data_IF_797388416117
#
_entry.id   IF_797388416117
#
_cell.length_a   1.000
_cell.length_b   1.000
_cell.length_c   1.000
_cell.angle_alpha   90.00
_cell.angle_beta   90.00
_cell.angle_gamma   90.00
#
_symmetry.space_group_name_H-M   'P 1'
#
loop_
_entity.id
_entity.type
_entity.pdbx_description
1 polymer ?
#
# COMPACT_ATOMS: atom_id res chain seq x y z
N UNK A 1 -53.05 20.26 -13.23
CA UNK A 1 -52.08 21.65 -13.24
C UNK A 1 -50.71 21.19 -12.74
N UNK A 2 -50.04 21.41 -14.30
CA UNK A 2 -48.54 20.87 -14.37
C UNK A 2 -47.85 19.97 -14.58
N UNK A 3 -47.96 19.29 -16.19
CA UNK A 3 -47.33 18.71 -16.66
C UNK A 3 -46.05 18.59 -16.37
N UNK A 4 -45.13 17.38 -16.57
CA UNK A 4 -43.62 17.57 -16.89
C UNK A 4 -43.41 15.79 -17.54
N UNK A 5 -42.71 15.91 -18.78
CA UNK A 5 -42.54 14.46 -19.14
C UNK A 5 -40.72 14.17 -18.31
N UNK A 6 -40.82 13.18 -18.40
CA UNK A 6 -39.25 12.88 -18.60
C UNK A 6 -39.01 10.84 -19.18
N UNK A 7 -38.30 10.74 -20.28
CA UNK A 7 -38.37 10.13 -20.82
C UNK A 7 -37.87 8.45 -20.28
N UNK A 8 -38.46 7.77 -20.98
CA UNK A 8 -37.90 6.11 -20.67
C UNK A 8 -36.54 6.37 -21.67
N UNK A 9 -35.42 5.54 -21.15
CA UNK A 9 -34.66 4.81 -22.49
C UNK A 9 -34.25 3.42 -22.31
N UNK A 10 -34.83 2.09 -22.47
CA UNK A 10 -34.78 0.80 -22.68
C UNK A 10 -33.65 0.71 -23.23
N UNK A 11 -32.83 -0.10 -23.01
CA UNK A 11 -31.24 -0.16 -23.65
C UNK A 11 -31.57 -2.00 -24.24
N UNK A 12 -32.06 -1.77 -25.77
CA UNK A 12 -32.31 -3.19 -26.14
C UNK A 12 -31.31 -4.02 -26.66
N UNK A 13 -30.92 -5.12 -26.29
CA UNK A 13 -30.01 -5.94 -26.23
C UNK A 13 -29.89 -6.15 -27.99
N UNK A 14 -29.45 -5.86 -29.17
CA UNK A 14 -29.62 -6.12 -30.82
C UNK A 14 -28.26 -7.64 -30.65
N UNK A 15 -29.15 -8.97 -30.38
CA UNK A 15 -27.98 -9.54 -31.06
C UNK A 15 -28.04 -9.33 -32.36
N UNK A 16 -27.46 -9.21 -33.49
CA UNK A 16 -26.97 -9.62 -34.75
C UNK A 16 -26.39 -10.63 -34.85
N UNK A 17 -26.71 -11.83 -35.10
CA UNK A 17 -26.20 -13.31 -35.90
C UNK A 17 -25.94 -12.75 -36.99
N UNK A 18 -24.38 -12.46 -37.24
CA UNK A 18 -23.81 -12.39 -38.25
C UNK A 18 -23.01 -13.84 -38.77
N UNK A 19 -22.82 -14.60 -40.21
CA UNK A 19 -22.74 -15.58 -40.42
C UNK A 19 -21.00 -15.79 -40.44
N UNK A 20 -20.94 -16.46 -39.83
CA UNK A 20 -19.63 -17.07 -39.92
C UNK A 20 -18.85 -17.26 -40.97
N UNK A 21 -17.72 -16.63 -41.55
CA UNK A 21 -17.31 -16.66 -42.72
C UNK A 21 -16.46 -18.18 -42.98
N UNK A 22 -17.44 -18.89 -43.24
CA UNK A 22 -16.17 -20.21 -43.53
C UNK A 22 -15.38 -20.65 -44.62
N UNK A 23 -14.49 -19.60 -44.56
CA UNK A 23 -13.20 -19.99 -45.67
C UNK A 23 -12.22 -19.33 -45.29
N UNK A 24 -11.03 -20.38 -45.59
CA UNK A 24 -9.71 -20.04 -44.85
C UNK A 24 -8.25 -19.16 -45.35
N UNK A 25 -9.27 -18.79 -46.63
CA UNK A 25 -8.46 -17.88 -47.60
C UNK A 25 -8.28 -16.24 -47.10
N UNK A 26 -9.10 -15.98 -46.61
CA UNK A 26 -9.47 -14.45 -45.93
C UNK A 26 -8.36 -13.58 -44.73
N UNK A 27 -7.82 -15.01 -44.58
CA UNK A 27 -6.36 -14.56 -42.92
C UNK A 27 -5.43 -13.39 -43.61
N UNK A 28 -5.58 -12.30 -44.64
CA UNK A 28 -4.86 -11.51 -44.83
C UNK A 28 -4.42 -10.67 -43.93
N UNK A 29 -3.63 -10.79 -42.81
CA UNK A 29 -3.12 -9.89 -41.73
C UNK A 29 -3.43 -8.58 -42.37
N UNK A 30 -4.29 -7.75 -41.78
CA UNK A 30 -4.10 -6.65 -42.12
C UNK A 30 -3.19 -5.71 -40.59
N UNK A 31 -2.03 -5.38 -41.45
CA UNK A 31 -0.90 -4.83 -40.60
C UNK A 31 -1.49 -3.21 -40.03
N UNK A 32 -2.31 -3.46 -38.88
CA UNK A 32 -2.45 -2.22 -38.27
C UNK A 32 -1.16 -1.47 -37.76
N UNK A 33 -0.65 -0.39 -38.76
CA UNK A 33 0.76 0.13 -38.32
C UNK A 33 0.28 0.47 -37.01
N UNK A 34 1.28 0.32 -35.96
CA UNK A 34 1.32 0.14 -34.74
C UNK A 34 0.93 2.23 -34.67
N UNK A 35 -0.41 2.32 -34.34
CA UNK A 35 -0.04 3.96 -33.72
C UNK A 35 0.62 4.17 -32.52
N UNK A 36 1.65 4.90 -32.68
CA UNK A 36 2.38 5.54 -31.70
C UNK A 36 2.10 5.63 -30.60
N UNK A 37 1.70 4.62 -29.25
CA UNK A 37 1.54 5.29 -27.96
C UNK A 37 2.08 6.97 -27.79
N UNK A 38 0.76 7.79 -27.46
CA UNK A 38 1.31 9.05 -27.11
C UNK A 38 2.34 9.11 -26.10
N UNK A 39 3.45 9.81 -26.40
CA UNK A 39 4.62 10.39 -25.91
C UNK A 39 4.55 10.86 -24.73
N UNK A 40 4.08 10.82 -23.23
CA UNK A 40 3.80 11.03 -22.38
C UNK A 40 4.48 12.50 -21.93
N UNK A 41 4.67 13.26 -22.16
CA UNK A 41 4.69 14.65 -22.60
C UNK A 41 5.40 15.69 -21.39
N UNK A 42 5.03 14.29 -20.56
CA UNK A 42 5.67 14.92 -18.91
C UNK A 42 6.91 13.96 -18.62
N UNK A 43 7.85 14.45 -18.95
CA UNK A 43 8.89 14.14 -18.36
C UNK A 43 9.10 14.19 -16.83
N UNK A 44 8.91 13.46 -15.86
CA UNK A 44 8.84 13.75 -14.98
C UNK A 44 10.12 13.92 -14.17
N UNK A 45 11.08 14.61 -13.88
CA UNK A 45 11.96 14.73 -13.59
C UNK A 45 12.18 14.41 -12.59
N UNK A 46 13.28 13.45 -12.22
CA UNK A 46 13.46 12.94 -10.65
C UNK A 46 13.73 14.03 -9.44
N UNK A 47 13.36 14.40 -8.19
CA UNK A 47 13.39 15.31 -7.33
C UNK A 47 14.58 15.74 -7.23
N UNK A 48 15.04 17.09 -7.28
CA UNK A 48 15.99 17.46 -7.11
C UNK A 48 16.66 17.28 -5.85
N UNK A 49 18.44 17.04 -6.09
CA UNK A 49 18.97 16.72 -4.93
C UNK A 49 19.10 17.72 -3.72
N UNK A 50 18.41 17.45 -2.48
CA UNK A 50 17.93 19.13 -1.51
C UNK A 50 18.48 18.80 -0.13
N UNK A 51 20.33 18.58 -0.29
CA UNK A 51 20.84 18.62 0.66
C UNK A 51 20.62 17.13 1.93
N UNK A 52 20.33 17.69 2.76
CA UNK A 52 20.18 16.49 3.86
C UNK A 52 18.40 16.12 3.68
N UNK A 53 17.79 16.81 3.13
CA UNK A 53 16.12 16.72 2.52
C UNK A 53 15.94 15.36 1.55
N UNK A 54 15.22 14.45 1.93
CA UNK A 54 15.02 13.10 1.56
C UNK A 54 13.64 13.03 1.11
N UNK A 55 13.98 12.80 -0.16
CA UNK A 55 12.43 12.31 -0.73
C UNK A 55 11.86 10.88 -0.49
N UNK A 56 10.48 10.96 0.30
CA UNK A 56 9.89 9.35 0.53
C UNK A 56 8.60 9.16 -0.69
N UNK A 57 8.20 7.87 -0.88
CA UNK A 57 7.13 7.62 -1.45
C UNK A 57 6.32 6.72 -0.57
N UNK A 58 4.63 7.09 -0.85
CA UNK A 58 3.94 5.51 -0.29
C UNK A 58 4.12 4.97 -1.59
N UNK A 59 4.18 3.55 -1.14
CA UNK A 59 4.25 2.74 -2.36
C UNK A 59 3.15 1.52 -2.02
N UNK A 60 1.91 1.50 -2.72
CA UNK A 60 0.72 0.60 -2.73
C UNK A 60 0.96 -0.80 -3.25
N UNK A 61 1.65 -1.21 -4.08
CA UNK A 61 2.22 -2.73 -4.77
C UNK A 61 3.56 -2.39 -4.12
N UNK A 62 4.30 -3.25 -3.31
CA UNK A 62 5.42 -3.02 -3.08
C UNK A 62 6.75 -3.91 -3.73
N UNK A 63 6.52 -4.55 -4.87
CA UNK A 63 6.79 -4.87 -6.28
C UNK A 63 7.30 -3.66 -7.02
N UNK A 64 7.00 -2.44 -6.93
CA UNK A 64 7.30 -1.22 -7.20
C UNK A 64 8.22 -0.25 -6.45
N UNK A 65 8.82 -1.04 -5.23
CA UNK A 65 9.73 -0.18 -4.20
C UNK A 65 10.83 0.21 -5.48
N UNK A 66 11.25 -0.90 -6.31
CA UNK A 66 12.65 -0.29 -7.30
C UNK A 66 12.03 0.33 -8.00
N UNK A 67 10.89 0.94 -8.56
CA UNK A 67 10.89 1.96 -9.28
C UNK A 67 10.71 3.08 -8.87
N UNK A 68 10.01 3.28 -7.64
CA UNK A 68 10.52 3.97 -7.08
C UNK A 68 11.61 5.13 -6.52
N UNK A 69 12.44 3.74 -6.15
CA UNK A 69 14.20 3.79 -6.19
C UNK A 69 14.52 4.96 -7.16
N UNK A 70 14.40 4.21 -8.66
CA UNK A 70 14.83 4.61 -9.44
C UNK A 70 14.28 6.11 -10.65
N UNK A 71 13.40 6.52 -9.47
CA UNK A 71 12.91 7.84 -9.85
C UNK A 71 13.28 8.53 -8.52
N UNK A 72 14.45 8.42 -8.30
CA UNK A 72 14.86 9.21 -6.95
C UNK A 72 14.07 9.26 -5.66
N UNK A 73 13.56 8.43 -4.98
CA UNK A 73 12.75 8.23 -3.34
C UNK A 73 13.91 7.72 -2.98
N UNK A 74 13.80 7.61 -1.70
CA UNK A 74 14.78 6.93 -0.81
C UNK A 74 14.08 6.26 0.40
N UNK A 75 13.37 7.19 0.36
CA UNK A 75 12.59 6.33 1.93
C UNK A 75 11.18 5.91 1.23
N UNK A 76 10.40 4.91 1.44
CA UNK A 76 8.94 4.12 1.38
C UNK A 76 8.25 4.46 3.06
N UNK A 77 7.36 5.31 2.77
CA UNK A 77 6.34 5.16 4.00
C UNK A 77 5.41 4.18 3.82
N UNK A 78 5.57 3.05 4.49
CA UNK A 78 4.62 1.88 5.06
C UNK A 78 3.62 1.25 5.87
N UNK A 79 2.43 0.95 5.48
CA UNK A 79 1.01 0.91 6.83
C UNK A 79 1.79 -0.49 7.07
N UNK A 80 2.05 -0.88 8.15
CA UNK A 80 1.58 -2.47 8.56
C UNK A 80 0.82 -2.41 10.29
N UNK A 81 -0.33 -2.91 9.99
CA UNK A 81 -1.43 -3.40 10.99
C UNK A 81 -0.74 -4.57 12.11
N UNK A 82 -0.57 -3.89 13.06
CA UNK A 82 0.00 -4.77 14.11
C UNK A 82 -0.90 -6.25 14.73
N UNK A 83 -1.96 -5.84 14.23
CA UNK A 83 -2.68 -7.35 14.52
C UNK A 83 -2.29 -8.74 14.03
N UNK A 84 -1.78 -8.26 12.44
CA UNK A 84 -1.23 -9.64 11.75
C UNK A 84 0.25 -9.49 11.95
N UNK A 85 0.83 -8.93 12.54
CA UNK A 85 2.45 -8.94 12.83
C UNK A 85 2.42 -9.84 13.80
N UNK A 86 1.80 -9.49 15.38
CA UNK A 86 1.59 -10.16 16.35
C UNK A 86 0.12 -10.31 16.82
N UNK A 87 -0.58 -11.85 16.34
CA UNK A 87 -2.18 -11.84 16.48
C UNK A 87 -2.41 -12.01 17.92
N UNK A 88 -1.88 -12.61 18.68
CA UNK A 88 -1.71 -12.71 20.35
C UNK A 88 -0.10 -12.43 20.81
N UNK A 89 -0.46 -11.71 22.09
CA UNK A 89 0.64 -11.09 22.87
C UNK A 89 2.10 -12.15 22.93
N UNK A 90 3.28 -11.54 23.04
CA UNK A 90 4.39 -12.22 22.20
C UNK A 90 4.66 -13.10 21.22
N UNK A 91 3.35 -13.33 20.31
CA UNK A 91 3.39 -14.51 19.06
C UNK A 91 3.74 -13.45 17.66
N UNK A 92 5.25 -12.86 17.97
CA UNK A 92 5.73 -12.40 16.60
C UNK A 92 5.91 -12.93 15.76
N UNK A 93 5.19 -13.12 14.60
CA UNK A 93 5.29 -14.16 13.21
C UNK A 93 6.19 -13.72 12.36
N UNK A 94 6.91 -12.71 12.48
CA UNK A 94 8.22 -12.97 11.68
C UNK A 94 9.42 -13.61 12.68
N UNK A 95 9.11 -14.35 13.89
CA UNK A 95 10.40 -14.87 14.39
C UNK A 95 10.03 -16.66 14.04
N UNK A 96 9.00 -16.56 13.24
CA UNK A 96 8.58 -18.10 12.71
C UNK A 96 9.75 -18.07 11.34
N UNK A 97 10.14 -18.84 10.96
CA UNK A 97 11.20 -19.70 9.95
C UNK A 97 10.71 -20.40 9.07
N UNK A 98 10.86 -20.41 7.82
CA UNK A 98 10.55 -21.52 7.14
C UNK A 98 11.80 -22.81 7.12
N UNK A 99 11.42 -23.68 6.36
CA UNK A 99 12.91 -24.99 6.84
C UNK A 99 14.54 -24.49 6.32
N UNK A 100 14.11 -23.16 5.62
CA UNK A 100 15.58 -22.26 5.09
C UNK A 100 15.84 -21.63 6.44
N UNK A 101 15.16 -21.16 7.13
CA UNK A 101 15.45 -20.30 7.87
C UNK A 101 15.14 -18.75 7.49
N UNK A 102 14.17 -18.98 6.63
CA UNK A 102 13.45 -17.96 6.71
C UNK A 102 12.10 -17.14 7.33
N UNK A 103 12.51 -15.57 7.73
CA UNK A 103 11.32 -15.17 8.17
C UNK A 103 9.60 -15.58 7.42
N UNK A 104 8.87 -15.84 8.13
CA UNK A 104 7.37 -16.04 7.45
C UNK A 104 7.08 -14.69 6.77
N UNK A 105 6.20 -14.66 6.03
CA UNK A 105 5.68 -13.74 5.44
C UNK A 105 4.52 -13.05 5.94
N UNK A 106 4.58 -11.71 6.43
CA UNK A 106 3.67 -10.92 7.03
C UNK A 106 3.93 -9.66 6.97
N UNK A 107 2.47 -8.50 7.17
CA UNK A 107 2.71 -7.02 6.79
C UNK A 107 3.99 -6.47 7.40
N UNK A 108 4.86 -6.94 8.30
CA UNK A 108 5.89 -6.17 8.54
C UNK A 108 7.32 -6.67 7.98
N UNK A 109 7.06 -8.08 7.65
CA UNK A 109 7.89 -8.88 6.64
C UNK A 109 8.38 -8.16 5.21
N UNK A 110 6.50 -8.21 4.77
CA UNK A 110 6.66 -7.68 3.62
C UNK A 110 7.55 -6.01 3.27
N UNK A 111 6.80 -5.16 4.20
CA UNK A 111 7.65 -3.87 3.73
C UNK A 111 8.92 -3.37 4.37
N UNK A 112 9.29 -4.22 4.91
CA UNK A 112 10.78 -4.38 5.50
C UNK A 112 11.93 -4.71 4.14
N UNK A 113 10.95 -6.07 3.52
CA UNK A 113 11.93 -6.52 2.36
C UNK A 113 12.03 -5.73 1.31
N UNK A 114 10.70 -5.12 1.18
CA UNK A 114 10.32 -4.18 0.16
C UNK A 114 11.80 -3.25 -0.13
N UNK A 115 11.22 -2.68 1.30
CA UNK A 115 12.46 -1.39 1.39
C UNK A 115 13.85 -1.90 1.29
N UNK A 116 14.49 -2.95 1.93
CA UNK A 116 15.73 -3.12 1.85
C UNK A 116 15.51 -3.73 0.82
N UNK A 117 15.20 -4.80 0.14
CA UNK A 117 15.55 -5.24 -1.66
C UNK A 117 15.53 -3.89 -2.79
N UNK A 118 14.87 -3.07 -2.42
CA UNK A 118 15.15 -1.67 -2.91
C UNK A 118 15.96 -0.78 -3.12
N UNK A 119 17.29 -1.27 -1.55
CA UNK A 119 17.86 -0.21 -1.03
C UNK A 119 17.28 1.13 -0.67
N UNK A 120 16.08 1.43 -0.12
CA UNK A 120 15.59 2.21 0.52
C UNK A 120 15.24 2.01 1.71
N UNK A 121 15.31 3.46 2.60
CA UNK A 121 14.92 2.97 3.71
C UNK A 121 13.18 3.37 4.03
N UNK A 122 12.94 2.87 5.38
CA UNK A 122 11.48 2.76 5.93
C UNK A 122 10.86 3.82 6.72
N UNK A 123 9.93 4.58 6.68
CA UNK A 123 8.61 5.01 7.74
C UNK A 123 7.92 3.73 7.91
N UNK A 124 8.12 3.73 9.23
CA UNK A 124 7.00 2.06 9.65
C UNK A 124 5.93 2.95 10.33
N UNK A 125 4.34 2.77 9.61
CA UNK A 125 3.14 3.25 10.56
C UNK A 125 2.87 2.35 11.11
N UNK A 126 2.81 2.34 12.07
CA UNK A 126 1.57 1.20 13.30
C UNK A 126 0.49 1.66 13.06
N UNK A 127 -0.55 0.77 12.96
CA UNK A 127 -1.69 0.61 12.80
C UNK A 127 -2.67 -0.33 13.36
N UNK A 128 -4.00 -0.86 13.13
CA UNK A 128 -4.85 -1.65 13.32
C UNK A 128 -4.11 -2.84 15.05
N UNK A 129 -4.90 -1.72 16.43
CA UNK A 129 -3.98 -2.38 17.03
C UNK A 129 -4.50 -3.73 17.85
N UNK A 130 -3.83 -4.37 17.96
CA UNK A 130 -4.83 -5.88 18.32
C UNK A 130 -5.66 -5.73 19.24
N UNK A 131 -7.04 -7.06 19.48
CA UNK A 131 -7.77 -6.71 20.64
C UNK A 131 -7.22 -6.86 21.99
N UNK A 132 -6.27 -7.81 22.08
CA UNK A 132 -5.74 -8.07 23.15
C UNK A 132 -4.63 -7.16 23.62
N UNK A 133 -4.44 -5.72 23.25
CA UNK A 133 -3.74 -4.86 23.51
C UNK A 133 -4.33 -3.76 23.67
N UNK A 134 -5.28 -3.87 23.75
CA UNK A 134 -6.93 -2.86 23.53
C UNK A 134 -7.59 -2.25 22.07
N UNK A 135 -7.23 -2.76 21.28
CA UNK A 135 -8.14 -2.68 19.65
C UNK A 135 -7.92 -1.88 19.45
N UNK A 136 -7.78 -0.48 19.81
CA UNK A 136 -7.60 1.00 19.19
C UNK A 136 -6.28 1.67 19.92
N UNK A 137 -5.66 3.01 19.30
CA UNK A 137 -4.87 3.20 19.76
C UNK A 137 -5.03 4.31 21.11
N UNK A 138 -6.59 4.52 21.52
CA UNK A 138 -6.42 5.05 22.41
C UNK A 138 -7.12 4.63 23.80
N UNK A 139 -7.30 3.75 23.63
CA UNK A 139 -6.80 2.45 24.91
C UNK A 139 -5.68 1.24 24.89
N UNK A 140 -4.78 1.84 24.02
CA UNK A 140 -3.85 0.99 23.99
C UNK A 140 -3.29 0.88 25.58
N UNK A 141 -2.29 -0.75 25.76
CA UNK A 141 -1.71 -0.34 27.25
C UNK A 141 -0.25 -0.08 26.40
N UNK A 142 0.42 0.94 26.95
CA UNK A 142 2.00 1.90 26.46
C UNK A 142 2.96 0.41 26.63
N UNK A 143 2.94 -0.31 27.51
CA UNK A 143 4.09 -1.60 27.43
C UNK A 143 3.34 -2.80 26.75
N UNK A 144 2.91 -2.68 26.09
CA UNK A 144 2.31 -3.77 24.64
C UNK A 144 2.86 -2.68 23.54
N UNK A 145 2.83 -1.67 23.74
CA UNK A 145 3.67 -0.75 22.29
C UNK A 145 5.14 -0.82 22.15
N UNK A 146 5.17 -0.27 23.70
CA UNK A 146 6.80 -0.39 23.65
C UNK A 146 7.25 -1.86 23.34
N UNK A 147 6.97 -2.78 23.73
CA UNK A 147 7.46 -4.56 23.55
C UNK A 147 6.87 -4.90 21.81
N UNK A 148 6.06 -4.11 21.40
CA UNK A 148 5.92 -4.38 20.04
C UNK A 148 6.57 -3.40 18.82
N UNK A 149 6.98 -2.33 19.69
CA UNK A 149 7.86 -1.37 19.09
C UNK A 149 9.18 -2.00 19.16
N UNK A 150 9.80 -2.16 20.25
CA UNK A 150 10.92 -2.45 19.85
C UNK A 150 11.33 -3.77 19.34
N UNK A 151 10.70 -5.12 19.34
CA UNK A 151 10.67 -6.25 18.27
C UNK A 151 10.79 -5.76 17.06
N UNK A 152 9.72 -4.54 16.71
CA UNK A 152 9.70 -3.94 15.16
C UNK A 152 11.01 -3.83 14.28
N UNK A 153 11.27 -2.71 15.49
CA UNK A 153 12.40 -1.93 14.85
C UNK A 153 13.80 -2.98 15.52
N UNK A 154 13.23 -3.66 16.32
CA UNK A 154 15.12 -4.95 16.16
C UNK A 154 15.05 -5.43 15.22
N UNK A 155 13.75 -6.10 14.81
CA UNK A 155 13.55 -7.20 13.02
C UNK A 155 14.43 -6.39 12.35
N UNK A 156 13.30 -5.01 11.81
CA UNK A 156 14.00 -4.06 10.36
C UNK A 156 15.34 -3.59 11.31
N UNK A 157 16.45 -3.95 11.46
CA UNK A 157 17.50 -3.01 11.78
C UNK A 157 18.18 -2.89 10.74
N UNK A 158 18.49 -1.23 10.38
CA UNK A 158 19.70 -0.89 8.82
C UNK A 158 18.42 -0.96 8.09
N UNK A 159 17.02 -0.84 8.08
CA UNK A 159 15.92 -0.38 7.11
C UNK A 159 15.23 0.26 7.65
N UNK A 160 14.21 0.22 8.77
CA UNK A 160 14.03 1.08 9.57
C UNK A 160 14.50 2.12 9.85
N UNK A 161 14.21 3.56 9.44
CA UNK A 161 14.83 4.75 9.63
C UNK A 161 13.58 5.88 10.63
N UNK A 162 12.34 5.32 10.83
CA UNK A 162 11.57 6.35 11.21
C UNK A 162 10.21 5.69 11.54
N UNK A 163 9.73 5.19 12.52
CA UNK A 163 8.45 4.98 13.60
C UNK A 163 7.67 6.16 13.29
N UNK A 164 5.92 6.05 12.67
CA UNK A 164 5.13 7.01 13.15
C UNK A 164 4.00 5.89 14.02
N UNK A 165 4.01 6.28 15.26
CA UNK A 165 3.14 5.46 16.03
C UNK A 165 1.70 6.01 16.40
N UNK A 166 1.48 6.79 15.71
CA UNK A 166 0.25 7.76 15.50
C UNK A 166 -0.08 9.20 14.67
N UNK A 167 -0.99 8.54 13.67
CA UNK A 167 -1.29 9.56 12.79
C UNK A 167 -2.37 10.52 12.86
N UNK A 168 -3.91 10.34 13.47
CA UNK A 168 -4.32 11.08 13.52
C UNK A 168 -4.94 11.52 15.01
N UNK A 169 -4.12 11.97 15.97
CA UNK A 169 -4.10 11.94 17.17
C UNK A 169 -5.50 13.05 17.59
N UNK A 170 -6.20 13.64 16.51
CA UNK A 170 -7.07 14.65 16.96
C UNK A 170 -8.49 13.79 16.28
N UNK A 171 -8.58 12.87 16.14
CA UNK A 171 -9.69 11.68 15.21
C UNK A 171 -10.08 11.12 16.50
N UNK A 172 -11.47 10.94 17.07
CA UNK A 172 -12.03 10.65 18.08
C UNK A 172 -11.57 9.27 18.57
N UNK A 173 -11.43 8.54 17.39
CA UNK A 173 -11.04 6.76 16.80
C UNK A 173 -9.56 7.11 17.88
N UNK A 174 -8.49 7.93 17.18
CA UNK A 174 -7.01 8.06 18.22
C UNK A 174 -6.86 8.80 19.74
N UNK A 175 -8.36 9.39 19.90
CA UNK A 175 -8.02 10.73 20.95
C UNK A 175 -9.06 9.93 22.24
N UNK A 176 -9.96 8.63 22.01
CA UNK A 176 -10.90 8.15 22.39
C UNK A 176 -11.78 8.91 22.80
N UNK A 177 -12.50 9.88 22.10
CA UNK A 177 -13.23 10.48 22.38
C UNK A 177 -13.31 12.03 21.48
N UNK A 178 -14.90 12.68 21.52
CA UNK A 178 -14.61 14.11 21.04
C UNK A 178 -13.92 14.84 22.04
N UNK A 179 -13.10 15.74 21.37
CA UNK A 179 -11.90 16.55 22.42
C UNK A 179 -13.08 17.35 23.55
N UNK A 180 -12.41 17.45 24.59
CA UNK A 180 -13.03 18.04 25.74
C UNK A 180 -12.46 19.45 25.96
N UNK A 181 -13.34 20.72 25.36
CA UNK A 181 -12.46 21.69 25.75
C UNK A 181 -12.69 22.44 27.12
N UNK A 182 -13.29 22.02 28.12
CA UNK A 182 -13.40 22.17 29.52
C UNK A 182 -12.18 22.11 30.34
#
# INVERSE_FOLDING_TARGET
MRVLLSAVLSALFLSTNAPLPTHADDLQEASVAAVPLPQDPFTIASPRPAGHFVYGAHVSALDHAGLAQANGFNLVWGYVPWQQVEPHRGEFLFRKQDKWGKPFPNALTNVVSAAADAGMKLILRIDEVPGWAGGDPAHLDPSDLEAYLYEAVRYGKGTIQYVEVFNELNLPYEWGGAPDPA
#
